data_IF_251915091684
#
_entry.id   IF_251915091684
#
_cell.length_a   1.000
_cell.length_b   1.000
_cell.length_c   1.000
_cell.angle_alpha   90.00
_cell.angle_beta   90.00
_cell.angle_gamma   90.00
#
_symmetry.space_group_name_H-M   'P 1'
#
loop_
_entity.id
_entity.type
_entity.pdbx_description
1 polymer ?
#
# COMPACT_ATOMS: atom_id res chain seq x y z
N UNK A 1 28.78 -23.26 -27.18
CA UNK A 1 28.22 -22.13 -27.51
C UNK A 1 26.41 -22.21 -26.81
N UNK A 2 26.42 -21.78 -25.50
CA UNK A 2 25.21 -21.79 -25.06
C UNK A 2 24.79 -20.09 -24.56
N UNK A 3 24.66 -19.41 -25.23
CA UNK A 3 24.16 -18.29 -24.66
C UNK A 3 23.00 -18.08 -23.47
N UNK A 4 22.77 -18.06 -22.60
CA UNK A 4 21.65 -18.00 -21.46
C UNK A 4 21.88 -16.32 -21.42
N UNK A 5 20.64 -16.26 -22.34
CA UNK A 5 20.05 -14.99 -22.55
C UNK A 5 19.23 -15.19 -21.49
N UNK A 6 19.44 -14.19 -20.14
CA UNK A 6 18.74 -14.06 -19.23
C UNK A 6 17.78 -12.88 -19.31
N UNK A 7 16.83 -13.10 -19.55
CA UNK A 7 15.58 -11.71 -19.79
C UNK A 7 15.44 -11.33 -18.03
N UNK A 8 15.24 -9.95 -18.38
CA UNK A 8 15.62 -9.27 -16.70
C UNK A 8 14.01 -9.08 -16.24
N UNK A 9 13.37 -8.97 -17.40
CA UNK A 9 11.69 -8.37 -16.94
C UNK A 9 10.88 -9.22 -15.96
N UNK A 10 10.95 -10.90 -16.04
CA UNK A 10 10.10 -11.24 -15.73
C UNK A 10 10.13 -11.81 -13.72
N UNK A 11 11.14 -11.63 -13.42
CA UNK A 11 10.63 -11.36 -11.91
C UNK A 11 10.74 -10.37 -10.46
N UNK A 12 10.37 -9.46 -11.03
CA UNK A 12 10.29 -7.47 -10.86
C UNK A 12 8.62 -7.89 -10.52
N UNK A 13 7.90 -7.87 -11.67
CA UNK A 13 6.81 -7.90 -12.18
C UNK A 13 5.46 -9.08 -10.91
N UNK A 14 5.99 -10.08 -10.65
CA UNK A 14 5.73 -10.56 -9.69
C UNK A 14 5.48 -10.62 -8.31
N UNK A 15 6.08 -9.89 -7.66
CA UNK A 15 6.96 -9.30 -6.62
C UNK A 15 6.50 -8.36 -5.95
N UNK A 16 5.73 -7.18 -6.58
CA UNK A 16 4.90 -6.03 -6.38
C UNK A 16 3.95 -6.75 -5.92
N UNK A 17 2.75 -7.36 -6.10
CA UNK A 17 1.81 -8.05 -6.37
C UNK A 17 1.62 -9.07 -4.76
N UNK A 18 2.46 -9.46 -4.47
CA UNK A 18 2.95 -10.28 -3.48
C UNK A 18 2.87 -9.30 -2.24
N UNK A 19 3.57 -8.05 -2.27
CA UNK A 19 3.98 -7.24 -1.52
C UNK A 19 3.02 -6.70 -0.85
N UNK A 20 1.79 -6.38 -1.12
CA UNK A 20 0.43 -5.80 -0.37
C UNK A 20 0.05 -7.20 0.17
N UNK A 21 0.24 -8.25 0.07
CA UNK A 21 -0.21 -9.59 0.90
C UNK A 21 0.45 -9.83 2.02
N UNK A 22 1.51 -9.83 1.94
CA UNK A 22 2.57 -9.71 2.79
C UNK A 22 2.70 -8.60 4.03
N UNK A 23 2.08 -7.17 3.84
CA UNK A 23 1.85 -6.65 4.44
C UNK A 23 0.59 -6.84 5.43
N UNK A 24 -0.41 -7.41 4.82
CA UNK A 24 -1.71 -7.33 5.38
C UNK A 24 -1.40 -9.29 6.68
N UNK A 25 -0.47 -9.89 6.39
CA UNK A 25 0.16 -10.74 6.59
C UNK A 25 1.12 -9.97 8.23
N UNK A 26 1.75 -9.40 7.89
CA UNK A 26 3.02 -8.96 9.17
C UNK A 26 1.93 -7.48 9.99
N UNK A 27 1.43 -8.20 10.82
CA UNK A 27 0.74 -7.43 12.12
C UNK A 27 -0.10 -7.00 12.01
N UNK A 28 -1.13 -7.76 11.38
CA UNK A 28 -2.21 -6.54 11.23
C UNK A 28 -3.08 -5.92 12.26
N UNK A 29 -2.96 -6.66 13.89
CA UNK A 29 -3.36 -6.08 14.90
C UNK A 29 -2.85 -5.10 15.37
N UNK A 30 -1.27 -4.75 14.96
CA UNK A 30 -0.66 -3.62 15.38
C UNK A 30 -1.12 -2.33 15.17
N UNK A 31 -0.92 -1.39 16.24
CA UNK A 31 -1.80 0.30 16.20
C UNK A 31 -0.40 0.91 15.80
N UNK A 32 -1.21 1.30 14.34
CA UNK A 32 -0.52 2.28 13.52
C UNK A 32 -0.34 3.65 14.16
N UNK A 33 -1.35 4.63 14.58
CA UNK A 33 -1.37 5.19 14.68
C UNK A 33 -1.86 5.22 16.50
N UNK A 34 -1.14 5.83 17.10
CA UNK A 34 -1.29 5.69 18.70
C UNK A 34 -1.86 6.92 19.27
N UNK A 35 -1.96 7.51 18.43
CA UNK A 35 -2.81 8.83 19.21
C UNK A 35 -4.80 8.83 18.95
N UNK A 36 -4.77 8.09 17.84
CA UNK A 36 -6.60 7.38 17.60
C UNK A 36 -6.38 6.01 17.59
N UNK A 37 -5.58 5.34 18.37
CA UNK A 37 -5.36 3.74 18.24
C UNK A 37 -6.48 2.98 17.35
N UNK A 38 -5.67 3.37 16.25
CA UNK A 38 -5.99 2.79 14.98
C UNK A 38 -5.12 1.64 14.56
N UNK A 39 -5.52 0.53 14.59
CA UNK A 39 -4.83 -0.80 13.74
C UNK A 39 -4.45 -0.48 12.10
N UNK A 40 -3.20 -1.06 11.95
CA UNK A 40 -3.02 -1.27 10.51
C UNK A 40 -3.66 -2.19 9.45
N UNK A 41 -4.72 -2.68 9.97
CA UNK A 41 -5.86 -3.44 9.05
C UNK A 41 -6.84 -1.99 8.87
N UNK A 42 -6.85 -1.45 9.90
CA UNK A 42 -8.23 -0.60 9.06
C UNK A 42 -7.73 0.44 8.38
N UNK A 43 -6.29 0.83 8.53
CA UNK A 43 -5.69 1.42 7.44
C UNK A 43 -5.78 0.98 5.67
N UNK A 44 -5.17 -0.51 6.46
CA UNK A 44 -5.39 -1.22 4.76
C UNK A 44 -6.82 -1.50 4.36
N UNK A 45 -7.66 -1.74 4.87
CA UNK A 45 -9.17 -1.76 4.58
C UNK A 45 -9.23 -0.30 4.02
N UNK A 46 -9.17 0.89 4.33
CA UNK A 46 -9.08 2.05 3.63
C UNK A 46 -8.75 2.23 2.45
N UNK A 47 -7.64 1.51 2.79
CA UNK A 47 -7.24 1.62 1.29
C UNK A 47 -7.56 0.90 0.16
N UNK A 48 -8.02 -0.22 0.62
CA UNK A 48 -9.32 -1.14 -0.10
C UNK A 48 -10.23 -0.28 -0.40
N UNK A 49 -11.23 0.24 0.26
CA UNK A 49 -11.95 0.69 -0.19
C UNK A 49 -12.31 1.56 -1.02
N UNK A 50 -10.50 2.55 -1.39
CA UNK A 50 -10.10 3.11 -2.61
C UNK A 50 -10.25 4.56 -2.02
N UNK A 51 -9.38 4.41 -0.69
CA UNK A 51 -8.49 5.63 -0.14
C UNK A 51 -7.26 5.49 -0.80
N UNK A 52 -7.05 6.50 -1.57
CA UNK A 52 -5.90 6.64 -2.49
C UNK A 52 -4.60 7.67 -1.86
N UNK A 53 -5.36 8.81 -0.85
CA UNK A 53 -4.10 9.62 -0.60
C UNK A 53 -4.65 9.61 1.08
N UNK A 54 -3.46 10.44 1.65
CA UNK A 54 -3.24 10.12 2.79
C UNK A 54 -4.45 11.12 3.54
N UNK A 55 -4.86 12.15 2.75
CA UNK A 55 -6.10 12.76 3.43
C UNK A 55 -7.41 11.97 3.29
N UNK A 56 -7.57 11.26 2.39
CA UNK A 56 -8.71 10.12 2.26
C UNK A 56 -8.81 8.80 3.41
N UNK A 57 -7.41 8.54 3.75
CA UNK A 57 -7.50 7.27 4.48
C UNK A 57 -7.50 8.20 5.42
N UNK A 58 -7.15 9.31 6.09
CA UNK A 58 -7.36 10.28 7.64
C UNK A 58 -8.82 10.46 7.55
N UNK A 59 -9.38 10.87 6.26
CA UNK A 59 -11.20 10.84 6.63
C UNK A 59 -11.48 9.39 6.73
N UNK A 60 -10.94 8.47 6.03
CA UNK A 60 -12.08 7.15 6.66
C UNK A 60 -11.96 6.64 7.89
N UNK A 61 -10.52 6.57 8.31
CA UNK A 61 -10.09 6.41 9.53
C UNK A 61 -9.49 7.33 10.91
N UNK A 62 -9.17 8.54 10.61
CA UNK A 62 -9.05 9.15 11.35
C UNK A 62 -7.54 8.94 12.32
N UNK A 63 -6.80 8.39 11.38
CA UNK A 63 -5.16 8.55 11.40
C UNK A 63 -4.53 9.77 10.69
N UNK A 64 -3.55 10.10 11.13
CA UNK A 64 -2.55 11.30 11.11
C UNK A 64 -3.02 12.56 11.07
N UNK A 65 -4.46 12.78 11.76
CA UNK A 65 -4.59 14.46 12.21
C UNK A 65 -4.19 14.89 13.40
N UNK A 66 -3.31 13.99 14.27
CA UNK A 66 -3.10 13.95 15.65
C UNK A 66 -1.47 14.81 15.40
N UNK A 67 -0.28 13.75 15.82
CA UNK A 67 0.74 14.14 15.71
C UNK A 67 1.90 13.81 14.18
N UNK A 68 0.98 13.51 13.37
CA UNK A 68 1.77 13.26 12.40
C UNK A 68 2.47 11.98 11.80
N UNK A 69 2.64 11.36 13.41
CA UNK A 69 3.97 10.48 13.06
C UNK A 69 3.33 8.71 12.54
N UNK A 70 2.16 8.64 12.44
CA UNK A 70 1.98 7.59 11.41
C UNK A 70 1.69 8.08 10.13
N UNK A 71 2.31 9.38 9.50
CA UNK A 71 2.13 9.74 7.89
C UNK A 71 2.67 8.96 6.91
N UNK A 72 4.19 8.53 7.29
CA UNK A 72 5.18 7.91 6.64
C UNK A 72 4.97 6.72 6.51
N UNK A 73 4.59 5.90 7.28
CA UNK A 73 3.74 4.76 7.22
C UNK A 73 2.82 4.13 6.64
N UNK A 74 1.80 5.14 6.56
CA UNK A 74 0.67 5.08 5.64
C UNK A 74 1.12 5.41 4.30
N UNK A 75 1.91 6.68 3.80
CA UNK A 75 2.86 6.73 2.89
C UNK A 75 3.08 5.21 2.10
N UNK A 76 4.34 4.87 2.98
CA UNK A 76 4.44 3.84 2.34
C UNK A 76 3.25 2.22 2.09
N UNK A 77 2.31 2.26 2.45
CA UNK A 77 1.55 1.19 2.33
C UNK A 77 1.09 1.78 1.03
N UNK A 78 0.14 2.88 0.66
CA UNK A 78 -0.53 3.34 -0.46
C UNK A 78 1.36 3.40 -1.71
N UNK A 79 1.94 3.70 -1.24
CA UNK A 79 2.79 3.28 -2.49
C UNK A 79 3.07 1.93 -2.79
N UNK A 80 3.22 0.95 -1.49
CA UNK A 80 2.25 -0.44 -2.02
C UNK A 80 1.50 -1.12 -3.18
N UNK A 81 -0.06 -0.23 -2.44
CA UNK A 81 -0.55 -0.49 -3.63
C UNK A 81 -1.10 0.05 -4.25
N UNK A 82 -0.77 1.21 -4.74
CA UNK A 82 -0.66 2.15 -6.00
C UNK A 82 0.49 0.99 -7.31
N UNK A 83 1.51 0.13 -6.38
CA UNK A 83 2.32 -0.34 -7.21
C UNK A 83 1.58 -2.15 -8.00
N UNK A 84 0.24 -1.92 -6.91
CA UNK A 84 -0.59 -3.32 -7.04
C UNK A 84 -1.69 -2.64 -8.17
N UNK A 85 -2.00 -1.45 -8.04
CA UNK A 85 -3.34 -1.09 -9.09
C UNK A 85 -2.78 -1.13 -10.10
N UNK A 86 -1.16 -0.64 -10.69
CA UNK A 86 -0.88 -0.19 -11.81
C UNK A 86 -0.87 -1.63 -13.36
N UNK A 87 -1.90 -2.35 -12.97
CA UNK A 87 -2.54 -3.11 -13.56
C UNK A 87 -3.28 -2.46 -14.70
N UNK A 88 -4.46 -1.41 -13.71
CA UNK A 88 -5.79 -1.24 -13.87
C UNK A 88 -6.19 0.33 -14.89
N UNK A 89 -4.91 1.00 -14.45
CA UNK A 89 -4.63 2.54 -15.30
C UNK A 89 -3.90 2.36 -16.81
N UNK A 90 -4.74 2.19 -17.63
CA UNK A 90 -4.06 2.89 -19.18
C UNK A 90 -5.53 3.47 -19.41
N UNK A 91 -6.24 3.89 -18.40
CA UNK A 91 -7.65 4.36 -19.18
C UNK A 91 -8.20 5.48 -17.82
N UNK A 92 -8.31 6.13 -18.02
CA UNK A 92 -8.97 8.00 -17.44
C UNK A 92 -7.47 9.14 -17.22
N UNK A 93 -8.16 9.90 -17.88
CA UNK A 93 -8.58 10.37 -18.54
C UNK A 93 -7.46 11.51 -19.96
N UNK A 94 -7.49 11.12 -21.16
CA UNK A 94 -8.16 11.90 -22.10
C UNK A 94 -8.44 13.36 -21.60
#
# INVERSE_FOLDING_TARGET
>A
MVGFSINKESTVEKDLSQRWQQEWQKNPKRNLCVCYDVPKEEVMQAIEKGAGSLEEVSSQTYACQGAGCCERQVERLLAFYRAHQQSAEDEESN
#
